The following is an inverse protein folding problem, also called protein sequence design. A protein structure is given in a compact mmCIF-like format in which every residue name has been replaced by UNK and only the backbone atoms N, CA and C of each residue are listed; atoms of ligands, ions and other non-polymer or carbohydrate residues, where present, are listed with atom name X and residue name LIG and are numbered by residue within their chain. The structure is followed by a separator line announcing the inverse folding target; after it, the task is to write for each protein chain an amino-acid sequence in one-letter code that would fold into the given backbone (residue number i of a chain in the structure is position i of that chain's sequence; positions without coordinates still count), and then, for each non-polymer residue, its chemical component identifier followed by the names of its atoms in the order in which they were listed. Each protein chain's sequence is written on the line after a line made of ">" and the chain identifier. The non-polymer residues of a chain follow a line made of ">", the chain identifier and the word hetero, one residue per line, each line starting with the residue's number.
data_IF_261583634725
#
_entry.id   IF_261583634725
#
_cell.length_a   1.000
_cell.length_b   1.000
_cell.length_c   1.000
_cell.angle_alpha   90.00
_cell.angle_beta   90.00
_cell.angle_gamma   90.00
#
_symmetry.space_group_name_H-M   'P 1'
#
loop_
_entity.id
_entity.type
_entity.pdbx_description
1 polymer ?
#
# COMPACT_ATOMS: atom_id res chain seq x y z
N UNK A 1 17.86 26.65 -26.61
CA UNK A 1 18.83 27.44 -25.63
C UNK A 1 18.55 26.78 -24.23
N UNK A 2 19.86 26.33 -23.51
CA UNK A 2 20.56 25.48 -22.36
C UNK A 2 19.45 24.22 -22.18
N UNK A 3 20.34 22.90 -22.55
CA UNK A 3 20.41 21.87 -22.00
C UNK A 3 21.40 21.56 -20.87
N UNK A 4 21.40 22.55 -19.44
CA UNK A 4 22.30 21.78 -18.46
C UNK A 4 21.93 22.14 -17.01
N UNK A 5 20.58 21.27 -16.64
CA UNK A 5 20.16 21.10 -15.12
C UNK A 5 20.02 19.68 -14.84
N UNK A 6 20.44 18.97 -15.55
CA UNK A 6 20.19 17.58 -14.97
C UNK A 6 21.17 16.69 -14.33
N UNK A 7 22.46 16.93 -14.35
CA UNK A 7 23.20 16.40 -13.11
C UNK A 7 22.82 17.09 -12.00
N UNK A 8 22.85 16.11 -10.61
CA UNK A 8 22.78 15.94 -9.82
C UNK A 8 22.03 15.62 -8.03
N UNK A 9 21.03 14.29 -8.59
CA UNK A 9 20.23 13.55 -8.09
C UNK A 9 20.38 12.15 -7.76
N UNK A 10 21.25 11.69 -7.64
CA UNK A 10 21.45 10.21 -7.85
C UNK A 10 22.39 9.55 -6.50
N UNK A 11 21.14 9.08 -5.61
CA UNK A 11 22.53 8.49 -4.16
C UNK A 11 21.71 6.97 -4.03
N UNK A 12 22.93 6.56 -3.36
CA UNK A 12 22.91 5.19 -3.08
C UNK A 12 23.75 4.40 -1.90
N UNK A 13 22.79 3.30 -1.43
CA UNK A 13 23.45 3.02 0.36
C UNK A 13 23.93 1.88 -0.06
N UNK A 14 25.11 1.72 0.67
CA UNK A 14 25.78 0.36 0.41
C UNK A 14 25.31 -0.64 2.02
N UNK A 15 25.44 -1.70 1.38
CA UNK A 15 24.50 -2.81 1.88
C UNK A 15 25.01 -4.02 3.14
N UNK A 16 24.75 -4.31 3.71
CA UNK A 16 25.15 -5.07 4.85
C UNK A 16 24.62 -6.07 4.97
N UNK A 17 25.44 -7.72 5.37
CA UNK A 17 24.43 -9.09 5.07
C UNK A 17 23.95 -9.77 6.16
N UNK A 18 23.49 -10.97 5.74
CA UNK A 18 21.67 -11.26 5.97
C UNK A 18 21.84 -12.59 7.12
N UNK A 19 20.69 -12.81 7.02
CA UNK A 19 20.18 -14.13 7.52
C UNK A 19 18.77 -13.93 6.61
N UNK A 20 19.12 -15.06 6.46
CA UNK A 20 17.49 -15.62 5.61
C UNK A 20 17.23 -17.11 5.79
N UNK A 21 15.88 -17.67 5.64
CA UNK A 21 15.78 -19.04 5.76
C UNK A 21 14.09 -18.77 4.61
N UNK A 22 14.03 -19.64 3.72
CA UNK A 22 13.55 -19.38 1.90
C UNK A 22 11.49 -20.31 2.87
N UNK A 23 11.16 -20.57 1.46
CA UNK A 23 9.84 -21.20 1.09
C UNK A 23 8.82 -20.12 0.20
N UNK A 24 9.11 -20.19 -1.21
CA UNK A 24 8.23 -20.28 -2.13
C UNK A 24 7.99 -21.88 -2.78
N UNK A 25 6.95 -22.44 -2.83
CA UNK A 25 6.54 -23.09 -4.03
C UNK A 25 5.31 -24.60 -3.83
N UNK A 26 4.13 -24.37 -4.73
CA UNK A 26 3.65 -25.40 -5.04
C UNK A 26 2.68 -26.32 -4.43
N UNK A 27 1.23 -25.92 -5.34
CA UNK A 27 0.39 -27.14 -5.83
C UNK A 27 -0.15 -27.97 -5.04
N UNK A 28 -1.13 -28.23 -4.42
CA UNK A 28 -1.68 -29.25 -4.01
C UNK A 28 -2.61 -29.59 -4.91
N UNK A 29 -2.32 -31.07 -5.45
CA UNK A 29 -3.90 -31.64 -6.41
C UNK A 29 -3.96 -32.74 -5.39
N UNK A 30 -4.69 -32.82 -5.15
CA UNK A 30 -5.84 -34.07 -4.38
C UNK A 30 -5.41 -35.15 -4.94
N UNK A 31 -4.94 -35.91 -4.43
CA UNK A 31 -4.98 -37.50 -4.96
C UNK A 31 -5.76 -37.94 -3.62
N UNK A 32 -6.65 -38.16 -4.16
CA UNK A 32 -7.88 -39.41 -2.86
C UNK A 32 -7.70 -40.65 -3.28
N UNK A 33 -6.77 -40.73 -2.21
CA UNK A 33 -6.36 -42.60 -1.40
C UNK A 33 -7.75 -43.15 -1.60
N UNK A 34 -8.73 -43.98 -2.20
CA UNK A 34 -9.78 -45.03 -1.59
C UNK A 34 -9.04 -46.02 -0.79
N UNK A 35 -8.71 -46.02 0.11
CA UNK A 35 -8.79 -46.69 1.27
C UNK A 35 -9.94 -47.88 1.26
N UNK A 36 -9.56 -49.10 1.05
CA UNK A 36 -10.02 -50.35 0.74
C UNK A 36 -10.55 -50.41 2.14
N UNK A 37 -11.45 -50.38 2.90
CA UNK A 37 -11.72 -50.70 4.29
C UNK A 37 -12.69 -51.75 4.75
N UNK A 38 -12.03 -53.45 3.39
CA UNK A 38 -12.63 -54.34 3.92
C UNK A 38 -11.97 -55.53 4.99
N UNK A 39 -11.51 -54.60 6.41
CA UNK A 39 -11.14 -55.64 7.46
C UNK A 39 -11.50 -55.51 8.82
N UNK A 40 -12.58 -54.16 8.77
CA UNK A 40 -13.78 -54.04 10.41
C UNK A 40 -15.18 -54.69 10.02
N UNK A 41 -15.06 -55.60 9.18
CA UNK A 41 -16.60 -56.32 9.51
C UNK A 41 -16.53 -57.52 10.31
N UNK A 42 -15.79 -57.49 11.11
CA UNK A 42 -16.04 -58.68 11.90
C UNK A 42 -15.77 -58.23 13.68
N UNK A 43 -16.44 -58.29 14.41
CA UNK A 43 -16.62 -57.67 15.93
C UNK A 43 -17.49 -56.83 16.20
N UNK A 44 -18.75 -56.58 15.65
CA UNK A 44 -19.44 -55.84 16.49
C UNK A 44 -20.45 -56.22 17.08
N UNK A 45 -19.62 -57.61 18.19
CA UNK A 45 -20.64 -57.87 19.02
C UNK A 45 -21.27 -56.84 19.64
N UNK A 46 -22.79 -56.89 19.82
CA UNK A 46 -23.55 -55.91 20.52
C UNK A 46 -22.62 -56.05 21.99
N UNK A 47 -22.10 -54.58 22.02
CA UNK A 47 -22.02 -53.86 23.19
C UNK A 47 -22.68 -53.09 23.40
N UNK A 48 -23.29 -52.71 24.30
CA UNK A 48 -24.46 -52.41 24.97
C UNK A 48 -23.99 -50.63 25.10
N UNK A 49 -24.30 -49.70 24.67
CA UNK A 49 -24.07 -48.07 24.63
C UNK A 49 -24.49 -48.31 26.26
N UNK A 50 -23.44 -47.41 26.76
CA UNK A 50 -23.71 -47.21 27.96
C UNK A 50 -23.71 -45.77 28.30
N UNK A 51 -25.01 -45.57 28.94
CA UNK A 51 -25.52 -44.59 28.94
C UNK A 51 -24.28 -42.97 29.20
N UNK A 52 -24.16 -42.08 28.67
CA UNK A 52 -23.14 -41.41 28.49
C UNK A 52 -23.99 -40.76 29.78
N UNK A 53 -22.82 -40.55 30.90
CA UNK A 53 -23.21 -40.12 31.79
C UNK A 53 -24.15 -38.75 31.82
N UNK A 54 -24.80 -38.19 32.57
CA UNK A 54 -25.54 -36.86 32.24
C UNK A 54 -24.51 -36.10 32.67
N UNK A 55 -23.54 -36.18 33.58
CA UNK A 55 -22.20 -35.57 34.24
C UNK A 55 -21.48 -35.05 32.97
N UNK A 56 -20.73 -35.85 32.17
CA UNK A 56 -19.81 -35.61 31.20
C UNK A 56 -20.71 -34.62 30.29
N UNK A 57 -21.92 -35.40 29.58
CA UNK A 57 -22.63 -34.43 28.98
C UNK A 57 -22.79 -33.10 29.31
N UNK A 58 -23.55 -32.54 30.56
CA UNK A 58 -23.09 -31.41 30.86
C UNK A 58 -22.16 -30.50 30.90
N UNK A 59 -20.61 -31.76 31.33
CA UNK A 59 -19.47 -30.71 31.12
C UNK A 59 -19.03 -30.20 29.53
N UNK A 60 -19.25 -31.25 28.64
CA UNK A 60 -18.92 -31.02 27.37
C UNK A 60 -19.95 -29.55 27.45
N UNK A 61 -21.13 -29.44 27.37
CA UNK A 61 -21.81 -28.67 27.34
C UNK A 61 -21.60 -27.33 28.12
N UNK A 62 -21.04 -27.49 28.96
CA UNK A 62 -20.29 -26.45 29.80
C UNK A 62 -19.21 -25.36 29.19
N UNK A 63 -18.63 -26.63 28.95
CA UNK A 63 -16.99 -26.03 28.20
C UNK A 63 -17.55 -25.50 26.81
N UNK A 64 -18.73 -25.59 25.99
CA UNK A 64 -19.42 -25.40 24.58
C UNK A 64 -19.77 -24.14 24.84
N UNK A 65 -20.55 -23.72 25.79
CA UNK A 65 -21.51 -22.67 26.22
C UNK A 65 -19.72 -21.42 26.81
N UNK A 66 -19.19 -22.21 27.29
CA UNK A 66 -18.24 -21.28 28.25
C UNK A 66 -17.13 -20.26 26.79
N UNK A 67 -16.88 -21.60 25.66
CA UNK A 67 -16.11 -20.70 24.40
C UNK A 67 -17.08 -20.17 23.80
N UNK A 68 -18.41 -20.44 23.85
CA UNK A 68 -19.30 -19.25 23.03
C UNK A 68 -19.61 -17.77 23.84
N UNK A 69 -19.55 -17.88 25.22
CA UNK A 69 -19.54 -16.59 25.69
C UNK A 69 -18.19 -16.06 25.94
N UNK A 70 -16.90 -16.46 25.57
CA UNK A 70 -15.75 -15.59 25.39
C UNK A 70 -15.54 -15.54 24.10
N UNK A 71 -16.26 -15.83 23.23
CA UNK A 71 -15.96 -15.31 21.91
C UNK A 71 -16.74 -14.08 21.20
N UNK A 72 -17.36 -13.78 22.36
CA UNK A 72 -19.11 -12.94 22.16
C UNK A 72 -18.45 -11.33 22.52
N UNK A 73 -17.26 -10.86 22.11
CA UNK A 73 -17.14 -9.76 22.60
C UNK A 73 -15.98 -9.14 21.44
N UNK A 74 -16.12 -8.80 20.58
CA UNK A 74 -15.44 -8.22 19.10
C UNK A 74 -16.27 -6.82 19.27
N UNK A 75 -15.09 -5.94 20.04
CA UNK A 75 -16.35 -4.40 19.77
C UNK A 75 -15.32 -3.53 18.78
N UNK A 76 -16.33 -4.36 17.64
CA UNK A 76 -16.23 -2.93 16.61
C UNK A 76 -16.32 -1.70 16.85
N UNK A 77 -14.94 -1.19 16.39
CA UNK A 77 -14.62 0.28 16.60
C UNK A 77 -15.17 1.07 15.51
N UNK A 78 -15.86 2.56 15.56
CA UNK A 78 -15.91 3.26 14.38
C UNK A 78 -15.41 3.32 13.13
N UNK A 79 -13.91 3.24 13.69
CA UNK A 79 -13.15 3.02 12.62
C UNK A 79 -13.16 2.02 11.75
N UNK A 80 -13.47 0.79 12.28
CA UNK A 80 -13.46 -0.28 11.65
C UNK A 80 -14.98 -0.59 10.62
N UNK A 81 -15.52 0.37 10.43
CA UNK A 81 -16.53 0.41 9.32
C UNK A 81 -15.90 1.77 8.46
N UNK A 82 -14.74 2.24 8.45
CA UNK A 82 -14.20 3.31 7.02
C UNK A 82 -13.68 2.76 5.84
N UNK A 83 -14.51 2.49 4.76
CA UNK A 83 -13.54 2.24 3.60
C UNK A 83 -13.45 3.39 2.62
N UNK A 84 -12.10 3.30 2.53
CA UNK A 84 -11.56 4.37 1.91
C UNK A 84 -11.56 4.37 0.13
N UNK A 85 -11.94 3.21 -0.31
CA UNK A 85 -12.64 2.87 -1.55
C UNK A 85 -13.56 3.92 -2.33
N UNK A 86 -14.72 4.07 -0.92
CA UNK A 86 -16.17 4.37 -1.51
C UNK A 86 -15.82 5.47 -2.40
N UNK A 87 -16.03 5.86 -3.74
CA UNK A 87 -16.62 6.93 -4.31
C UNK A 87 -14.98 7.52 -5.19
N UNK A 88 -14.42 6.46 -4.88
CA UNK A 88 -12.51 6.56 -5.68
C UNK A 88 -13.17 6.09 -7.00
N UNK A 89 -13.98 5.85 -8.08
CA UNK A 89 -14.10 5.30 -9.44
C UNK A 89 -14.67 6.52 -10.12
N UNK A 90 -13.94 6.62 -11.50
CA UNK A 90 -14.62 7.65 -12.43
C UNK A 90 -14.84 8.73 -11.49
N UNK A 91 -15.92 9.44 -12.67
CA UNK A 91 -16.57 10.76 -11.70
C UNK A 91 -17.93 10.35 -10.88
N UNK A 92 -17.72 9.78 -9.61
CA UNK A 92 -18.68 9.34 -8.17
C UNK A 92 -18.62 9.65 -7.52
N UNK A 93 -18.03 10.84 -6.93
CA UNK A 93 -17.40 11.42 -5.75
C UNK A 93 -16.14 11.50 -5.37
N UNK A 94 -15.37 11.03 -6.53
CA UNK A 94 -14.11 12.10 -6.23
C UNK A 94 -12.97 12.17 -5.22
N UNK A 95 -13.52 10.71 -4.02
CA UNK A 95 -12.58 11.06 -2.97
C UNK A 95 -11.17 9.92 -3.24
N UNK A 96 -10.14 9.64 -2.03
CA UNK A 96 -9.12 9.14 -2.16
C UNK A 96 -8.89 8.02 -1.13
N UNK A 97 -8.29 7.46 -1.20
CA UNK A 97 -7.89 6.12 -0.03
C UNK A 97 -6.74 6.87 0.09
N UNK A 98 -6.27 8.21 0.99
CA UNK A 98 -5.49 8.56 1.11
C UNK A 98 -5.08 8.42 2.77
N UNK A 99 -3.58 8.11 2.74
CA UNK A 99 -3.64 8.26 4.37
C UNK A 99 -3.37 9.49 5.25
N UNK A 100 -4.48 9.89 5.96
CA UNK A 100 -4.05 10.65 6.60
C UNK A 100 -5.37 10.87 7.69
N UNK A 101 -4.83 12.03 8.61
CA UNK A 101 -5.70 12.40 10.05
C UNK A 101 -6.61 13.17 9.55
N UNK A 102 -7.86 13.60 10.79
CA UNK A 102 -8.93 14.28 10.50
C UNK A 102 -8.40 15.60 10.49
N UNK A 103 -8.52 16.83 9.76
CA UNK A 103 -7.94 18.05 9.25
C UNK A 103 -6.34 17.97 9.15
N UNK A 104 -6.25 17.02 8.63
CA UNK A 104 -4.71 16.53 8.24
C UNK A 104 -4.11 17.90 7.12
N UNK A 105 -3.13 18.40 7.09
CA UNK A 105 -2.25 18.86 6.10
C UNK A 105 -1.80 17.96 4.60
N UNK A 106 -1.08 16.85 5.82
CA UNK A 106 -0.63 15.72 4.73
C UNK A 106 -1.91 15.00 3.95
N UNK A 107 -1.99 14.81 2.80
CA UNK A 107 -2.76 13.41 2.42
C UNK A 107 -2.58 12.66 1.56
N UNK A 108 -1.61 11.48 2.00
CA UNK A 108 -0.70 11.00 1.63
C UNK A 108 -1.24 9.52 0.72
N UNK A 109 -1.29 9.81 -1.07
CA UNK A 109 -2.04 9.29 -1.49
C UNK A 109 -1.53 8.97 -2.86
N UNK A 110 -1.41 7.13 -3.72
CA UNK A 110 -1.17 7.26 -5.12
C UNK A 110 -1.85 8.47 -5.59
N UNK A 111 -0.62 8.78 -6.71
CA UNK A 111 -1.40 9.23 -8.19
C UNK A 111 -1.41 8.31 -9.09
N UNK A 112 -2.64 8.26 -9.74
CA UNK A 112 -2.92 7.17 -10.71
C UNK A 112 -2.82 7.27 -12.04
N UNK A 113 -2.12 6.54 -13.04
CA UNK A 113 -2.64 6.72 -14.63
C UNK A 113 -3.20 5.56 -15.34
N UNK A 114 -3.78 5.71 -16.41
CA UNK A 114 -3.96 6.93 -17.11
C UNK A 114 -4.91 8.11 -16.39
N UNK A 115 -5.58 7.75 -15.80
CA UNK A 115 -6.92 8.62 -15.20
C UNK A 115 -6.14 10.23 -14.14
N UNK A 116 -5.09 9.61 -13.91
CA UNK A 116 -4.31 11.44 -12.95
C UNK A 116 -3.46 11.67 -13.48
N UNK A 117 -3.12 13.12 -13.52
CA UNK A 117 -1.70 13.61 -14.20
C UNK A 117 -1.59 13.65 -15.75
N UNK A 118 -2.51 13.08 -16.59
CA UNK A 118 -2.63 13.99 -17.89
C UNK A 118 -3.33 14.96 -17.88
N UNK A 119 -3.08 16.34 -18.18
CA UNK A 119 -3.26 17.67 -18.40
C UNK A 119 -5.08 17.55 -18.75
N UNK A 120 -5.78 16.22 -19.01
CA UNK A 120 -7.36 16.38 -19.20
C UNK A 120 -7.77 15.80 -18.11
N UNK A 121 -7.40 14.94 -16.93
CA UNK A 121 -7.65 14.25 -15.68
C UNK A 121 -8.97 13.91 -15.68
N UNK A 122 -10.04 12.83 -16.80
CA UNK A 122 -11.21 13.01 -17.29
C UNK A 122 -12.00 12.26 -16.13
N UNK A 123 -11.30 11.49 -15.26
CA UNK A 123 -11.97 11.10 -13.91
C UNK A 123 -11.18 10.82 -12.45
N UNK A 124 -9.86 11.43 -13.08
CA UNK A 124 -9.46 11.10 -11.39
C UNK A 124 -8.96 12.83 -10.73
N UNK A 125 -9.91 13.78 -10.47
CA UNK A 125 -10.07 15.07 -10.36
C UNK A 125 -8.76 15.34 -9.21
N UNK A 126 -8.81 14.42 -8.23
CA UNK A 126 -8.24 14.66 -6.72
C UNK A 126 -6.60 13.62 -6.64
N UNK A 127 -6.24 13.25 -8.05
CA UNK A 127 -5.20 12.30 -8.28
C UNK A 127 -5.35 10.47 -8.36
N UNK A 128 -6.78 10.48 -7.90
CA UNK A 128 -6.89 8.34 -8.27
C UNK A 128 -8.24 8.36 -8.67
N UNK A 129 -7.91 7.31 -9.92
CA UNK A 129 -9.13 6.81 -10.44
C UNK A 129 -8.97 5.21 -9.67
N UNK A 130 -9.85 4.48 -9.16
CA UNK A 130 -10.07 2.87 -8.75
C UNK A 130 -9.89 2.06 -9.91
N UNK A 131 -10.09 2.60 -10.97
CA UNK A 131 -9.90 1.61 -12.48
C UNK A 131 -8.44 1.70 -12.44
N UNK A 132 -7.71 2.75 -12.28
CA UNK A 132 -6.30 2.46 -12.90
C UNK A 132 -5.54 1.32 -12.14
N UNK A 133 -4.60 0.77 -13.39
CA UNK A 133 -4.06 0.02 -12.49
C UNK A 133 -2.04 0.20 -12.72
N UNK A 134 -1.72 1.48 -12.35
CA UNK A 134 -0.27 2.04 -12.65
C UNK A 134 -0.61 3.82 -11.74
N UNK A 135 0.58 3.80 -11.13
CA UNK A 135 0.48 5.44 -10.89
C UNK A 135 1.62 5.93 -11.08
N UNK A 136 1.82 6.67 -11.02
CA UNK A 136 2.63 8.20 -11.12
C UNK A 136 3.97 8.26 -9.99
N UNK A 137 3.25 8.14 -8.81
CA UNK A 137 3.76 8.56 -7.55
C UNK A 137 3.02 8.55 -6.28
N UNK A 138 3.72 8.42 -5.17
CA UNK A 138 2.81 9.18 -3.96
C UNK A 138 3.43 10.21 -3.77
N UNK A 139 2.04 11.37 -3.47
CA UNK A 139 2.34 12.66 -3.35
C UNK A 139 1.49 13.12 -2.25
N UNK A 140 2.41 13.84 -1.54
CA UNK A 140 1.55 15.03 0.29
C UNK A 140 0.72 15.21 -0.13
N UNK A 141 0.03 16.00 -1.13
CA UNK A 141 -1.12 16.75 -0.89
C UNK A 141 -1.83 16.81 -2.31
N UNK A 142 -3.07 16.15 -1.29
CA UNK A 142 -4.49 15.96 -1.99
C UNK A 142 -5.54 17.21 -1.87
N UNK A 143 -6.22 16.94 -2.47
CA UNK A 143 -7.38 17.36 -2.52
C UNK A 143 -8.80 16.70 -3.00
N UNK A 144 -9.22 15.96 -1.83
CA UNK A 144 -10.63 14.67 -2.29
C UNK A 144 -11.53 15.55 -2.54
N UNK A 145 -12.60 15.25 -3.08
CA UNK A 145 -14.48 15.25 -3.25
C UNK A 145 -14.45 17.09 -4.29
N UNK A 146 -13.45 17.34 -5.14
CA UNK A 146 -12.91 18.01 -5.99
C UNK A 146 -13.51 17.67 -7.34
N UNK A 147 -13.93 18.51 -8.31
CA UNK A 147 -14.30 18.63 -9.58
C UNK A 147 -13.30 19.54 -10.51
N UNK A 148 -13.46 19.45 -11.88
CA UNK A 148 -12.60 19.96 -13.47
C UNK A 148 -11.89 18.92 -13.69
N UNK A 149 -11.46 19.71 -14.59
CA UNK A 149 -10.43 18.36 -15.32
C UNK A 149 -9.24 18.30 -15.20
N UNK A 150 -8.37 19.46 -14.77
CA UNK A 150 -6.96 19.32 -14.56
C UNK A 150 -6.53 19.16 -13.18
N UNK A 151 -5.59 17.83 -12.82
CA UNK A 151 -5.36 17.71 -11.55
C UNK A 151 -4.77 19.10 -10.80
N UNK A 152 -3.85 19.59 -11.28
CA UNK A 152 -2.94 21.22 -10.58
C UNK A 152 -2.44 20.70 -9.53
N UNK A 153 -3.16 21.79 -8.68
CA UNK A 153 -2.84 21.86 -7.40
C UNK A 153 -3.59 20.97 -6.28
N UNK A 154 -4.13 19.42 -6.44
CA UNK A 154 -5.13 19.00 -6.33
C UNK A 154 -4.59 17.34 -5.82
N UNK A 155 -2.73 17.68 -6.81
CA UNK A 155 -2.11 16.26 -6.38
C UNK A 155 -0.95 16.13 -7.50
N UNK A 156 -0.29 14.67 -6.82
CA UNK A 156 1.10 15.38 -7.88
C UNK A 156 2.16 16.27 -6.74
N UNK A 157 2.06 16.88 -5.72
CA UNK A 157 3.04 17.85 -4.84
C UNK A 157 3.73 17.16 -4.36
N UNK A 158 5.35 17.38 -4.64
CA UNK A 158 6.03 16.23 -3.58
C UNK A 158 5.47 14.84 -3.75
N UNK A 159 5.67 14.64 -4.65
CA UNK A 159 5.70 13.11 -5.71
C UNK A 159 7.00 12.30 -4.78
N UNK A 160 7.04 11.13 -4.61
CA UNK A 160 8.07 10.02 -4.60
C UNK A 160 7.61 9.03 -5.16
N UNK A 161 8.36 8.23 -5.72
CA UNK A 161 8.41 7.00 -6.46
C UNK A 161 9.60 5.80 -6.40
N UNK A 162 9.73 5.00 -5.45
CA UNK A 162 10.06 3.80 -5.23
C UNK A 162 10.63 2.50 -6.31
N UNK A 163 11.26 2.76 -7.23
CA UNK A 163 12.27 1.95 -8.12
C UNK A 163 13.62 1.56 -7.71
N UNK A 164 13.96 0.28 -8.37
CA UNK A 164 14.65 -1.03 -7.92
C UNK A 164 15.69 -0.92 -8.74
N UNK A 165 15.23 -1.66 -10.45
CA UNK A 165 15.54 -1.68 -11.24
C UNK A 165 16.12 -0.62 -12.08
N UNK A 166 17.08 -0.32 -12.83
CA UNK A 166 17.44 0.71 -13.80
C UNK A 166 16.53 1.18 -15.29
N UNK A 167 15.87 2.00 -14.80
CA UNK A 167 14.47 2.78 -15.61
C UNK A 167 15.50 3.16 -16.90
N UNK A 168 14.08 2.76 -17.68
CA UNK A 168 14.43 3.73 -18.92
C UNK A 168 14.73 4.60 -18.98
N UNK A 169 15.37 5.53 -19.77
CA UNK A 169 15.76 7.01 -19.57
C UNK A 169 14.86 7.77 -19.93
N UNK A 170 13.21 7.52 -20.44
CA UNK A 170 11.90 7.71 -20.45
C UNK A 170 11.18 8.22 -18.80
N UNK A 171 11.44 6.85 -18.41
CA UNK A 171 11.03 6.72 -17.01
C UNK A 171 11.32 8.76 -15.85
N UNK A 172 12.14 9.06 -16.10
CA UNK A 172 12.17 10.82 -15.47
C UNK A 172 11.51 11.66 -15.85
N UNK A 173 11.72 11.41 -17.20
CA UNK A 173 10.37 12.57 -18.21
C UNK A 173 9.12 12.18 -17.77
N UNK A 174 8.55 10.59 -17.24
CA UNK A 174 7.20 9.87 -17.39
C UNK A 174 7.82 8.94 -16.34
N UNK A 175 7.22 8.96 -15.04
CA UNK A 175 7.30 8.07 -14.20
C UNK A 175 5.80 7.45 -14.01
N UNK A 176 6.18 5.85 -14.34
CA UNK A 176 4.84 5.04 -14.22
C UNK A 176 5.36 3.59 -13.47
N UNK A 177 4.63 3.09 -12.95
CA UNK A 177 5.11 2.04 -12.21
C UNK A 177 3.89 1.30 -12.09
N UNK A 178 3.37 -0.29 -12.87
CA UNK A 178 2.62 -0.87 -12.11
C UNK A 178 1.78 -0.76 -10.84
N UNK A 179 0.97 -1.07 -10.47
CA UNK A 179 0.36 -1.98 -9.06
C UNK A 179 -0.76 -2.82 -9.36
N UNK A 180 -0.34 -3.98 -8.09
CA UNK A 180 -1.14 -4.92 -8.06
C UNK A 180 -2.68 -4.59 -7.06
N UNK A 181 -3.95 -4.09 -7.82
CA UNK A 181 -4.69 -4.24 -7.39
C UNK A 181 -5.36 -5.20 -5.75
N UNK A 182 -5.12 -6.13 -6.03
CA UNK A 182 -5.50 -7.56 -5.79
C UNK A 182 -4.27 -7.08 -4.18
N UNK A 183 -3.50 -6.18 -4.14
CA UNK A 183 -2.77 -5.66 -3.01
C UNK A 183 -2.76 -5.14 -2.49
N UNK A 184 -4.06 -3.99 -3.24
CA UNK A 184 -4.03 -2.79 -2.48
C UNK A 184 -4.91 -2.62 -1.37
N UNK A 185 -4.39 -1.95 -0.49
CA UNK A 185 -5.45 -1.76 1.14
C UNK A 185 -5.09 -0.41 1.53
N UNK A 186 -6.64 -0.04 2.00
CA UNK A 186 -6.86 1.44 2.75
C UNK A 186 -7.77 1.35 4.18
N UNK A 187 -7.24 1.83 4.83
CA UNK A 187 -8.24 2.30 6.23
C UNK A 187 -7.80 3.75 6.79
N UNK A 188 -8.67 4.12 6.91
CA UNK A 188 -8.34 5.05 8.24
C UNK A 188 -6.72 5.47 8.34
N UNK A 189 -5.76 6.55 7.99
CA UNK A 189 -4.85 6.96 8.44
C UNK A 189 -3.79 5.80 7.85
N UNK A 190 -4.11 5.00 6.66
CA UNK A 190 -3.19 3.81 6.36
C UNK A 190 -3.36 3.28 4.82
N UNK A 191 -2.26 3.51 3.72
CA UNK A 191 -2.65 3.06 2.48
C UNK A 191 -1.20 2.10 2.35
N UNK A 192 -1.53 1.01 1.48
CA UNK A 192 -0.68 0.22 1.09
C UNK A 192 -0.81 -0.68 -0.60
N UNK A 193 0.17 -0.72 -0.68
CA UNK A 193 -0.04 -1.24 -2.55
C UNK A 193 1.61 -1.91 -2.90
N UNK A 194 1.48 -3.02 -3.74
CA UNK A 194 2.76 -4.11 -3.66
C UNK A 194 2.74 -3.42 -5.43
N UNK A 195 4.39 -3.26 -5.82
CA UNK A 195 4.39 -2.51 -7.13
C UNK A 195 5.42 -3.87 -7.62
N UNK A 196 4.49 -4.84 -8.64
CA UNK A 196 4.73 -5.98 -8.94
C UNK A 196 6.33 -6.31 -9.68
N UNK A 197 6.76 -5.16 -10.60
CA UNK A 197 7.57 -4.70 -11.52
C UNK A 197 9.31 -5.17 -10.96
N UNK A 198 9.30 -3.81 -9.56
CA UNK A 198 10.28 -4.19 -8.71
C UNK A 198 10.31 -4.44 -7.39
N UNK A 199 9.15 -5.01 -7.08
CA UNK A 199 8.59 -6.41 -6.42
C UNK A 199 8.71 -5.35 -4.79
N UNK A 200 8.25 -4.52 -4.84
CA UNK A 200 8.29 -3.47 -3.67
C UNK A 200 6.73 -3.01 -2.88
N UNK A 201 7.03 -3.54 -1.52
CA UNK A 201 5.86 -3.15 -0.85
C UNK A 201 5.68 -1.37 -0.77
N UNK A 202 4.93 -0.66 -0.70
CA UNK A 202 5.11 0.25 -0.60
C UNK A 202 3.72 1.11 0.44
N UNK A 203 4.06 1.53 1.62
CA UNK A 203 2.70 1.48 2.49
C UNK A 203 3.04 3.43 3.22
N UNK A 204 1.63 3.50 3.67
CA UNK A 204 1.98 5.18 3.88
C UNK A 204 1.27 4.87 5.13
N UNK A 205 1.19 6.57 6.20
CA UNK A 205 0.58 6.63 7.15
C UNK A 205 1.16 7.69 7.17
N UNK A 206 0.18 9.23 8.19
CA UNK A 206 0.81 10.36 7.95
C UNK A 206 0.29 10.80 9.24
N UNK A 207 0.59 12.07 9.60
CA UNK A 207 0.07 12.84 10.81
C UNK A 207 0.05 13.90 10.43
N UNK A 208 -1.08 15.04 11.35
CA UNK A 208 -1.37 16.63 11.11
C UNK A 208 0.01 16.94 9.67
N UNK A 209 0.74 16.84 10.04
CA UNK A 209 1.69 17.77 9.16
C UNK A 209 3.11 16.97 8.53
N UNK A 210 3.32 15.45 8.62
CA UNK A 210 4.43 14.57 8.15
C UNK A 210 3.46 13.38 7.72
N UNK A 211 4.22 13.16 6.72
CA UNK A 211 3.78 12.29 5.94
C UNK A 211 4.95 11.06 6.36
N UNK A 212 4.49 9.40 6.38
CA UNK A 212 5.87 8.20 6.41
C UNK A 212 5.48 7.24 5.64
N UNK A 213 6.85 6.80 4.57
CA UNK A 213 6.93 6.27 3.81
C UNK A 213 7.43 4.85 4.08
N UNK A 214 6.96 3.55 4.09
CA UNK A 214 7.87 2.52 4.14
C UNK A 214 7.85 1.72 2.92
N UNK A 215 9.16 1.25 2.41
CA UNK A 215 9.11 0.56 1.48
C UNK A 215 9.88 -0.72 1.60
N UNK A 216 9.40 -1.78 1.06
CA UNK A 216 9.81 -3.12 1.14
C UNK A 216 10.68 -3.66 0.21
N UNK A 217 11.47 -3.38 -0.35
CA UNK A 217 12.51 -3.73 -1.16
C UNK A 217 12.95 -5.45 -1.07
N UNK A 218 12.98 -5.67 -2.56
CA UNK A 218 13.56 -7.37 -2.87
C UNK A 218 14.77 -7.70 -2.33
N UNK A 219 15.41 -8.33 -1.63
CA UNK A 219 16.57 -9.15 -1.25
C UNK A 219 17.71 -8.45 -2.02
N UNK A 220 18.26 -7.74 -1.74
CA UNK A 220 19.73 -7.80 -2.49
C UNK A 220 19.83 -6.65 -4.08
N UNK A 221 18.07 -5.90 -4.18
CA UNK A 221 17.67 -5.08 -5.23
C UNK A 221 18.44 -3.33 -4.29
N UNK A 222 18.83 -2.71 -5.24
CA UNK A 222 18.94 -1.49 -5.06
C UNK A 222 17.74 -0.85 -4.83
N UNK A 223 17.89 0.11 -3.94
CA UNK A 223 17.11 1.10 -3.08
C UNK A 223 17.04 2.04 -3.58
N UNK A 224 16.25 2.87 -4.31
CA UNK A 224 16.07 4.14 -5.01
C UNK A 224 14.48 4.66 -4.65
N UNK A 225 14.50 6.07 -4.52
CA UNK A 225 13.58 7.01 -4.39
C UNK A 225 13.58 8.05 -6.04
N UNK A 226 12.66 8.64 -6.61
CA UNK A 226 12.65 9.48 -6.96
C UNK A 226 11.60 10.71 -6.84
N UNK A 227 12.29 11.78 -6.32
CA UNK A 227 11.34 12.80 -5.61
C UNK A 227 11.48 14.01 -6.91
N UNK A 228 10.04 14.10 -6.90
CA UNK A 228 9.80 15.28 -8.19
C UNK A 228 8.84 15.88 -8.03
N UNK A 229 8.19 16.90 -8.43
CA UNK A 229 7.01 17.71 -9.36
C UNK A 229 6.20 16.61 -10.15
N UNK A 230 5.21 15.63 -9.74
CA UNK A 230 4.39 15.20 -10.09
C UNK A 230 2.98 16.27 -11.14
N UNK A 231 2.86 16.97 -10.73
CA UNK A 231 1.98 17.97 -11.59
C UNK A 231 2.59 18.22 -12.75
N UNK A 232 1.92 17.96 -14.01
CA UNK A 232 2.52 18.25 -15.33
C UNK A 232 1.71 19.33 -15.58
N UNK A 233 1.94 20.53 -15.45
CA UNK A 233 0.78 21.85 -15.63
C UNK A 233 1.43 23.03 -15.35
N UNK A 234 1.84 23.06 -14.30
CA UNK A 234 1.96 24.28 -13.45
C UNK A 234 3.44 23.73 -12.44
N UNK A 235 4.57 23.81 -13.20
CA UNK A 235 5.87 23.41 -12.53
C UNK A 235 6.32 24.82 -11.91
N UNK A 236 6.04 24.75 -10.30
CA UNK A 236 6.85 25.75 -9.19
C UNK A 236 8.37 25.18 -9.70
N UNK A 237 8.84 24.46 -10.26
CA UNK A 237 10.13 23.44 -9.67
C UNK A 237 10.51 23.09 -8.49
N UNK A 238 10.58 21.83 -8.02
CA UNK A 238 11.30 21.39 -7.14
C UNK A 238 12.42 21.54 -6.77
N UNK A 239 12.95 21.86 -5.88
CA UNK A 239 14.46 22.14 -5.31
C UNK A 239 15.12 21.09 -4.28
N UNK A 240 15.74 20.26 -3.93
CA UNK A 240 16.33 19.65 -3.01
C UNK A 240 17.70 19.74 -2.71
N UNK A 241 18.10 19.77 -1.45
CA UNK A 241 19.51 19.67 -1.37
C UNK A 241 19.33 19.08 0.04
N UNK A 242 20.53 18.06 -0.11
CA UNK A 242 20.63 16.98 1.23
C UNK A 242 21.89 18.28 2.22
N UNK A 243 21.07 18.32 3.10
CA UNK A 243 21.87 18.65 4.46
C UNK A 243 22.97 17.95 5.21
N UNK A 244 22.50 16.63 5.40
CA UNK A 244 23.71 15.62 5.54
C UNK A 244 22.87 14.33 4.87
N UNK A 245 23.67 12.97 5.87
CA UNK A 245 23.79 12.05 5.05
C UNK A 245 22.51 11.84 5.21
N UNK A 246 20.82 12.06 5.79
CA UNK A 246 19.94 11.04 6.14
C UNK A 246 19.09 12.61 6.04
N UNK A 247 18.92 13.94 5.66
CA UNK A 247 17.90 15.18 5.76
C UNK A 247 18.37 15.68 4.30
N UNK A 248 16.93 15.58 3.77
CA UNK A 248 17.20 16.47 2.48
C UNK A 248 15.67 17.74 3.13
N UNK A 249 16.48 18.69 2.39
CA UNK A 249 15.31 19.92 2.42
C UNK A 249 14.95 20.30 1.19
N UNK A 250 13.65 20.73 1.12
CA UNK A 250 13.25 21.38 -0.21
C UNK A 250 12.41 22.31 -0.18
N UNK A 251 12.17 22.33 -1.69
CA UNK A 251 11.03 23.96 -1.61
C UNK A 251 10.27 23.58 -3.58
N UNK A 252 9.07 23.19 -3.00
CA UNK A 252 8.30 23.12 -4.26
C UNK A 252 7.07 24.98 -4.04
N UNK A 253 7.35 25.25 -4.74
CA UNK A 253 6.97 26.89 -5.00
C UNK A 253 7.34 27.95 -3.78
N UNK A 254 6.10 27.82 -2.99
CA UNK A 254 6.34 28.35 -1.43
C UNK A 254 6.06 27.22 -0.37
N UNK A 255 6.27 26.52 -1.10
CA UNK A 255 6.05 25.18 0.12
C UNK A 255 7.48 24.83 1.04
N UNK A 256 7.73 24.67 1.76
CA UNK A 256 9.54 24.35 2.15
C UNK A 256 8.74 22.84 3.13
N UNK A 257 9.47 21.87 2.49
CA UNK A 257 9.39 20.48 3.33
C UNK A 257 10.89 20.18 3.72
N UNK A 258 10.88 18.54 4.46
CA UNK A 258 11.97 18.47 4.89
C UNK A 258 11.82 16.97 4.71
N UNK A 259 12.54 16.06 4.64
CA UNK A 259 12.60 14.39 4.20
C UNK A 259 13.29 13.60 4.79
N UNK A 260 13.79 13.15 5.88
CA UNK A 260 14.75 12.30 6.62
C UNK A 260 14.78 10.62 6.32
N UNK A 261 15.71 10.23 5.84
CA UNK A 261 15.58 8.75 5.37
C UNK A 261 16.07 8.19 6.90
N UNK A 262 15.37 6.47 6.70
CA UNK A 262 16.50 5.91 7.49
C UNK A 262 17.79 5.26 7.40
N UNK A 263 18.01 5.42 6.40
CA UNK A 263 19.45 4.76 5.60
C UNK A 263 20.13 6.46 4.87
N UNK A 264 21.51 6.49 5.60
CA UNK A 264 22.27 6.80 4.50
C UNK A 264 21.89 7.49 2.92
N UNK A 265 22.07 8.68 2.33
CA UNK A 265 21.35 8.48 1.08
C UNK A 265 22.65 8.66 0.02
#
# INVERSE_FOLDING_TARGET
>A
MNTDYLSNNLYTAKSAKPAFADAASGKYAKSAKIIRISKYFASFASKPLRPLRLRSFCFFLFQILTTLYLGSCRTDHPVDYVDPFICTQGDHGQWLPAALVPFGLVELCPDTWPGSLTAEGDFAHGGYDWSDNHIRGFSHFHKGSSGGTTVRDRAGQISILPFSSEPADTFFLNPIAAISKDSEKAKAGFYSVYLPDDKILAELTATTRSGFHRYSFARGSERKLFIYEGNRGGASGISCILTDDVTLEGLLGNKYFVMKFDSPV
#
